data_IF_342339768030
#
_entry.id   IF_342339768030
#
_cell.length_a   1.000
_cell.length_b   1.000
_cell.length_c   1.000
_cell.angle_alpha   90.00
_cell.angle_beta   90.00
_cell.angle_gamma   90.00
#
_symmetry.space_group_name_H-M   'P 1'
#
loop_
_entity.id
_entity.type
_entity.pdbx_description
1 polymer ?
#
# COMPACT_ATOMS: atom_id res chain seq x y z
N UNK A 1 -1.45 -11.58 -8.47
CA UNK A 1 -1.57 -10.15 -9.53
C UNK A 1 0.44 -10.64 -9.96
N UNK A 2 0.52 -9.79 -11.41
CA UNK A 2 1.80 -10.43 -12.20
C UNK A 2 2.52 -9.00 -11.82
N UNK A 3 4.06 -8.99 -11.73
CA UNK A 3 4.68 -8.27 -11.39
C UNK A 3 5.05 -6.92 -11.55
N UNK A 4 3.92 -6.76 -13.15
CA UNK A 4 3.90 -5.63 -13.86
C UNK A 4 2.89 -4.94 -13.30
N UNK A 5 1.79 -5.42 -12.50
CA UNK A 5 0.65 -4.62 -11.56
C UNK A 5 1.33 -3.53 -10.23
N UNK A 6 1.93 -4.93 -9.81
CA UNK A 6 3.16 -4.49 -8.68
C UNK A 6 3.72 -2.82 -8.97
N UNK A 7 4.81 -2.82 -10.10
CA UNK A 7 5.66 -1.96 -10.53
C UNK A 7 4.19 -1.09 -10.82
N UNK A 8 2.89 -0.88 -11.29
CA UNK A 8 2.41 0.31 -12.10
C UNK A 8 1.72 1.05 -10.82
N UNK A 9 0.74 0.32 -9.42
CA UNK A 9 0.39 0.66 -8.72
C UNK A 9 1.29 1.46 -7.48
N UNK A 10 2.55 0.95 -7.18
CA UNK A 10 3.58 0.86 -5.83
C UNK A 10 4.63 1.99 -6.83
N UNK A 11 4.90 2.10 -7.45
CA UNK A 11 6.59 2.68 -7.98
C UNK A 11 5.82 3.65 -8.90
N UNK A 12 5.37 3.52 -10.21
CA UNK A 12 4.97 3.83 -11.18
C UNK A 12 3.95 5.27 -11.07
N UNK A 13 3.00 4.70 -10.09
CA UNK A 13 1.82 5.53 -9.40
C UNK A 13 2.39 6.79 -8.78
N UNK A 14 3.82 6.52 -7.97
CA UNK A 14 4.58 7.75 -7.57
C UNK A 14 4.89 8.34 -7.83
N UNK A 15 5.02 8.26 -9.44
CA UNK A 15 5.61 9.22 -10.65
C UNK A 15 4.36 10.03 -10.59
N UNK A 16 3.57 9.55 -11.34
CA UNK A 16 2.17 9.98 -11.88
C UNK A 16 1.29 10.94 -10.91
N UNK A 17 0.85 10.33 -9.88
CA UNK A 17 0.06 10.77 -8.79
C UNK A 17 0.80 12.32 -8.20
N UNK A 18 0.02 13.52 -8.52
CA UNK A 18 0.37 14.69 -7.81
C UNK A 18 1.38 14.85 -6.37
N UNK A 19 1.06 13.76 -5.47
CA UNK A 19 0.83 13.64 -3.98
C UNK A 19 2.02 12.96 -3.76
N UNK A 20 2.80 12.05 -4.49
CA UNK A 20 4.10 11.48 -4.72
C UNK A 20 3.38 9.86 -4.61
N UNK A 21 2.46 10.07 -4.21
CA UNK A 21 1.86 8.57 -3.30
C UNK A 21 1.35 7.24 -4.12
N UNK A 22 1.65 6.54 -3.55
CA UNK A 22 1.07 4.81 -4.96
C UNK A 22 -0.30 5.03 -4.86
N UNK A 23 -0.92 4.21 -5.77
CA UNK A 23 -2.63 3.97 -6.04
C UNK A 23 -2.80 3.56 -4.90
N UNK A 24 -2.74 2.74 -4.26
CA UNK A 24 -3.21 2.08 -2.56
C UNK A 24 -3.36 3.15 -1.84
N UNK A 25 -2.70 4.23 -1.33
CA UNK A 25 -2.96 4.98 -0.52
C UNK A 25 -3.78 5.91 -1.13
N UNK A 26 -3.75 6.52 -2.01
CA UNK A 26 -4.60 7.40 -2.76
C UNK A 26 -6.13 6.67 -2.44
N UNK A 27 -6.06 5.19 -3.29
CA UNK A 27 -7.52 5.17 -3.00
C UNK A 27 -8.06 5.15 -1.90
N UNK A 28 -7.22 4.00 -0.35
CA UNK A 28 -7.54 4.24 0.53
C UNK A 28 -7.86 5.59 1.25
N UNK A 29 -6.99 6.91 1.13
CA UNK A 29 -7.24 8.15 1.61
C UNK A 29 -8.93 8.63 1.42
N UNK A 30 -9.49 8.38 0.33
CA UNK A 30 -10.88 8.28 -0.76
C UNK A 30 -11.78 7.62 0.60
N UNK A 31 -11.83 6.50 1.27
CA UNK A 31 -12.46 6.12 2.31
C UNK A 31 -12.62 6.33 3.43
N UNK A 32 -12.26 7.78 3.66
CA UNK A 32 -12.50 8.40 5.20
C UNK A 32 -11.35 7.73 6.05
N UNK A 33 -11.41 8.51 7.78
CA UNK A 33 -10.78 8.10 8.21
C UNK A 33 -10.00 6.97 8.66
N UNK A 34 -11.41 5.68 8.78
CA UNK A 34 -10.95 4.13 9.20
C UNK A 34 -10.28 3.55 8.24
N UNK A 35 -9.78 3.74 7.35
CA UNK A 35 -8.95 3.59 5.72
C UNK A 35 -7.28 4.36 6.01
N UNK A 36 -7.37 5.70 6.83
CA UNK A 36 -6.31 5.95 6.91
C UNK A 36 -4.90 5.68 7.69
N UNK A 37 -5.14 4.39 9.04
CA UNK A 37 -4.02 3.84 9.69
C UNK A 37 -3.52 2.84 8.10
N UNK A 38 -4.20 1.96 7.87
CA UNK A 38 -3.85 1.29 6.31
C UNK A 38 -3.23 2.07 5.57
N UNK A 39 -4.01 3.22 4.58
CA UNK A 39 -3.21 4.14 3.57
C UNK A 39 -1.55 4.87 4.29
N UNK A 40 -1.24 5.21 5.34
CA UNK A 40 -0.58 5.25 6.15
C UNK A 40 0.45 4.33 6.43
N UNK A 41 -0.10 3.09 6.71
CA UNK A 41 1.16 1.71 7.06
C UNK A 41 1.79 1.79 5.34
N UNK A 42 0.40 1.88 4.02
CA UNK A 42 1.26 1.18 3.04
C UNK A 42 1.76 2.55 2.47
N UNK A 43 1.66 4.05 2.68
CA UNK A 43 2.73 4.90 2.50
C UNK A 43 4.12 4.55 2.30
N UNK A 44 4.33 3.86 3.62
CA UNK A 44 5.56 3.74 4.47
C UNK A 44 6.08 2.83 3.68
N UNK A 45 6.09 1.91 2.98
CA UNK A 45 6.21 0.86 1.99
C UNK A 45 7.59 1.39 1.20
N UNK A 46 9.36 1.20 1.30
CA UNK A 46 9.64 1.46 0.53
C UNK A 46 10.42 0.72 -0.71
N UNK A 47 9.59 1.26 -2.34
CA UNK A 47 9.58 0.25 -3.42
C UNK A 47 10.61 0.14 -3.95
N UNK A 48 12.04 0.61 -3.53
CA UNK A 48 13.08 1.07 -4.45
C UNK A 48 14.62 0.32 -3.44
N UNK A 49 14.02 -0.65 -2.44
CA UNK A 49 15.07 -1.55 -1.86
C UNK A 49 15.07 -2.99 -2.12
N UNK A 50 13.77 -3.13 -2.64
CA UNK A 50 12.93 -4.83 -2.70
C UNK A 50 13.07 -5.10 -3.94
N UNK A 51 12.77 -6.15 -4.60
CA UNK A 51 11.78 -6.84 -5.51
C UNK A 51 11.19 -6.67 -5.67
N UNK A 52 10.00 -6.90 -7.25
CA UNK A 52 9.01 -6.47 -7.81
C UNK A 52 8.23 -7.79 -6.94
N UNK A 53 8.45 -8.72 -6.24
CA UNK A 53 7.81 -9.82 -5.73
C UNK A 53 7.84 -9.89 -3.90
N UNK A 54 8.82 -8.88 -3.71
CA UNK A 54 8.96 -8.94 -2.27
C UNK A 54 8.34 -7.63 -1.92
N UNK A 55 7.98 -6.52 -2.43
CA UNK A 55 7.05 -5.29 -2.40
C UNK A 55 5.93 -5.86 -2.87
N UNK A 56 5.38 -7.11 -3.54
CA UNK A 56 4.21 -7.47 -3.33
C UNK A 56 3.73 -8.51 -1.67
N UNK A 57 4.70 -8.95 -1.70
CA UNK A 57 4.80 -9.94 -0.27
C UNK A 57 4.71 -8.75 0.99
N UNK A 58 5.59 -7.53 1.09
CA UNK A 58 5.39 -6.50 2.00
C UNK A 58 4.03 -5.85 2.23
N UNK A 59 3.23 -5.52 1.06
CA UNK A 59 2.39 -5.05 0.61
C UNK A 59 0.75 -6.25 1.67
N UNK A 60 1.39 -7.33 1.00
CA UNK A 60 0.43 -8.15 1.92
C UNK A 60 0.42 -8.48 3.24
N UNK A 61 1.99 -8.35 3.87
CA UNK A 61 2.00 -8.03 5.11
C UNK A 61 1.36 -7.39 6.02
N UNK A 62 1.45 -5.73 4.72
CA UNK A 62 0.75 -4.84 6.20
C UNK A 62 -0.30 -4.97 6.15
N UNK A 63 -1.31 -5.62 5.02
CA UNK A 63 -3.05 -6.02 5.31
C UNK A 63 -2.93 -6.53 5.88
N UNK A 64 -2.34 -7.68 6.14
CA UNK A 64 -2.47 -9.14 6.64
C UNK A 64 -2.20 -8.30 8.69
N UNK A 65 -1.72 -7.39 8.71
CA UNK A 65 -1.15 -7.13 9.64
C UNK A 65 -2.23 -6.88 10.67
N UNK A 66 -2.96 -5.13 9.64
CA UNK A 66 -3.79 -4.29 9.73
C UNK A 66 -5.09 -5.24 10.07
N UNK A 67 -5.98 -5.72 9.01
CA UNK A 67 -6.83 -6.85 9.32
C UNK A 67 -6.96 -7.71 10.51
N UNK A 68 -6.05 -8.47 11.36
CA UNK A 68 -5.48 -9.09 11.97
C UNK A 68 -5.80 -8.02 13.53
N UNK A 69 -5.56 -6.92 13.48
CA UNK A 69 -5.07 -5.91 14.86
C UNK A 69 -6.55 -5.06 14.72
N UNK A 70 -7.43 -5.27 13.69
CA UNK A 70 -8.88 -4.78 13.23
C UNK A 70 -10.08 -5.66 13.98
N UNK A 71 -9.88 -6.85 13.86
CA UNK A 71 -10.37 -7.87 14.37
C UNK A 71 -10.50 -8.41 16.08
N UNK A 72 -9.11 -7.96 16.46
CA UNK A 72 -8.92 -7.85 18.09
C UNK A 72 -9.17 -7.25 18.80
N UNK A 73 -10.43 -5.94 17.90
CA UNK A 73 -10.33 -4.50 18.78
C UNK A 73 -11.95 -4.79 18.31
N UNK A 74 -12.71 -5.49 17.83
CA UNK A 74 -14.05 -5.56 18.17
C UNK A 74 -14.48 -6.81 18.85
#
# INVERSE_FOLDING_TARGET
>A
MSRGVIFYHLIDARRRTPLGRNDFTEWLMGYGEEHQELAMRIAGIDPYFTTLSELRNELHQVFAAYMRERRGRS
#
